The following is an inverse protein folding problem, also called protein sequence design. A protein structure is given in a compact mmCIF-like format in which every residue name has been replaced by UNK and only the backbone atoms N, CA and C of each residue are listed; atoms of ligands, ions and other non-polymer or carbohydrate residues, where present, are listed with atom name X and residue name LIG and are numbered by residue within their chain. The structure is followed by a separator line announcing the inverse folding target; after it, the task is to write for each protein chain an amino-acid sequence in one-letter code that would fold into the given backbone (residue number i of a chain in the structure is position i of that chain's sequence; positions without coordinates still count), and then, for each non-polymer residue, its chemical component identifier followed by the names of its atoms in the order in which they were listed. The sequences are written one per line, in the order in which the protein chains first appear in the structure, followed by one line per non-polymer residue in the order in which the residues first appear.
data_IF_646045385466
#
_entry.id   IF_646045385466
#
_cell.length_a   1.000
_cell.length_b   1.000
_cell.length_c   1.000
_cell.angle_alpha   90.00
_cell.angle_beta   90.00
_cell.angle_gamma   90.00
#
_symmetry.space_group_name_H-M   'P 1'
#
loop_
_entity.id
_entity.type
_entity.pdbx_description
1 polymer ?
#
# COMPACT_ATOMS: atom_id res chain seq x y z
N UNK A 1 -5.37 16.16 10.84
CA UNK A 1 -4.26 16.00 10.87
C UNK A 1 -4.15 17.80 10.02
N UNK A 2 -4.46 18.16 8.79
CA UNK A 2 -4.29 19.87 8.42
C UNK A 2 -5.08 20.86 9.44
N UNK A 3 -6.19 20.50 9.95
CA UNK A 3 -6.95 21.78 10.53
C UNK A 3 -6.01 21.49 11.90
N UNK A 4 -5.27 20.63 12.60
CA UNK A 4 -4.56 20.57 13.78
C UNK A 4 -3.15 21.78 13.48
N UNK A 5 -1.93 20.95 12.32
CA UNK A 5 -1.18 21.77 11.45
C UNK A 5 -1.57 23.39 11.54
N UNK A 6 -2.52 23.56 10.90
CA UNK A 6 -2.66 24.89 10.78
C UNK A 6 -3.16 25.82 12.07
N UNK A 7 -3.81 25.51 12.88
CA UNK A 7 -3.68 25.81 14.54
C UNK A 7 -2.46 25.93 14.92
N UNK A 8 -1.00 25.41 14.41
CA UNK A 8 -0.09 26.05 15.15
C UNK A 8 1.29 26.19 13.86
N UNK A 9 0.63 26.87 13.33
CA UNK A 9 1.24 27.27 12.12
C UNK A 9 1.95 26.94 10.95
N UNK A 10 1.71 25.40 11.03
CA UNK A 10 2.24 24.68 9.83
C UNK A 10 1.26 24.43 8.46
N UNK A 11 2.37 23.92 7.59
CA UNK A 11 1.38 23.28 6.59
C UNK A 11 1.72 21.89 6.29
N UNK A 12 0.74 21.62 6.89
CA UNK A 12 0.90 19.19 6.48
C UNK A 12 0.60 19.59 5.13
N UNK A 13 1.03 18.44 4.61
CA UNK A 13 0.85 18.01 2.89
C UNK A 13 0.92 16.60 3.09
N UNK A 14 -0.07 15.56 2.45
CA UNK A 14 -0.08 14.42 1.72
C UNK A 14 0.59 14.13 0.63
N UNK A 15 0.90 15.05 -0.23
CA UNK A 15 2.11 15.09 -1.54
C UNK A 15 2.61 13.98 -1.39
N UNK A 16 3.02 12.78 -2.24
CA UNK A 16 3.60 11.77 -2.57
C UNK A 16 4.93 11.89 -2.29
N UNK A 17 5.31 13.20 -3.21
CA UNK A 17 6.99 13.27 -3.15
C UNK A 17 6.85 14.95 -3.00
N UNK A 18 6.95 15.64 -2.04
CA UNK A 18 7.13 17.21 -1.89
C UNK A 18 8.70 17.85 -1.92
N UNK A 19 9.64 16.74 -1.26
CA UNK A 19 11.63 17.14 -1.46
C UNK A 19 11.65 16.02 -2.54
N UNK A 20 12.19 16.32 -3.41
CA UNK A 20 13.34 16.08 -4.03
C UNK A 20 14.34 15.04 -3.29
N UNK A 21 14.71 13.96 -3.53
CA UNK A 21 16.09 13.10 -2.83
C UNK A 21 16.32 12.64 -1.60
N UNK A 22 14.55 12.65 -0.51
CA UNK A 22 14.49 12.13 0.32
C UNK A 22 13.08 11.42 0.69
N UNK A 23 12.97 10.51 1.45
CA UNK A 23 11.56 9.47 1.48
C UNK A 23 10.69 10.39 0.88
N UNK A 24 9.43 9.93 -0.12
CA UNK A 24 8.08 10.46 -0.13
C UNK A 24 7.35 9.71 0.85
N UNK A 25 6.12 10.07 0.98
CA UNK A 25 4.73 9.41 1.89
C UNK A 25 3.80 8.69 0.92
N UNK A 26 4.05 7.35 1.50
CA UNK A 26 3.15 6.34 1.20
C UNK A 26 1.87 6.01 2.05
N UNK A 27 0.96 5.58 2.16
CA UNK A 27 -0.77 5.90 2.64
C UNK A 27 -0.35 3.73 2.32
N UNK A 28 0.16 2.50 3.34
CA UNK A 28 -0.01 1.25 3.18
C UNK A 28 -1.20 0.76 3.46
N UNK A 29 -1.96 0.05 2.48
CA UNK A 29 -2.65 -0.38 2.88
C UNK A 29 -2.80 -2.40 3.40
N UNK A 30 -3.43 -2.60 4.74
CA UNK A 30 -3.56 -3.74 4.96
C UNK A 30 -5.20 -3.81 4.86
N UNK A 31 -4.92 -5.33 3.94
CA UNK A 31 -6.68 -6.06 3.92
C UNK A 31 -6.60 -6.97 3.99
N UNK A 32 -7.60 -7.45 4.57
CA UNK A 32 -8.22 -8.70 5.15
C UNK A 32 -9.28 -9.27 4.96
N UNK A 33 -9.83 -10.53 4.56
CA UNK A 33 -11.11 -11.08 4.34
C UNK A 33 -11.87 -11.87 5.33
N UNK A 34 -13.05 -11.72 5.63
CA UNK A 34 -13.82 -12.32 6.70
C UNK A 34 -14.70 -13.40 6.29
N UNK A 35 -15.06 -14.55 6.54
CA UNK A 35 -16.19 -15.02 6.04
C UNK A 35 -17.23 -14.93 6.72
N UNK A 36 -18.80 -15.28 6.49
CA UNK A 36 -20.03 -14.81 6.89
C UNK A 36 -19.72 -14.96 8.52
N UNK A 37 -19.12 -16.16 8.93
CA UNK A 37 -19.17 -16.49 10.44
C UNK A 37 -17.63 -15.26 11.27
N UNK A 38 -17.69 -14.41 10.81
CA UNK A 38 -16.24 -13.65 11.33
C UNK A 38 -14.96 -14.28 11.07
N UNK A 39 -14.47 -15.33 10.89
CA UNK A 39 -13.35 -15.50 10.74
C UNK A 39 -12.32 -14.97 9.82
N UNK A 40 -11.23 -15.05 9.70
CA UNK A 40 -10.37 -14.39 9.09
C UNK A 40 -9.82 -15.17 7.81
N UNK A 41 -10.75 -15.45 6.81
CA UNK A 41 -10.82 -15.92 5.58
C UNK A 41 -8.82 -15.83 5.06
N UNK A 42 -7.78 -15.46 5.40
CA UNK A 42 -6.96 -15.33 4.90
C UNK A 42 -5.88 -16.17 5.85
N UNK A 43 -6.52 -16.54 7.06
CA UNK A 43 -4.71 -17.45 8.01
C UNK A 43 -5.46 -18.63 8.06
N UNK A 44 -4.14 -19.49 8.16
CA UNK A 44 -4.00 -20.86 8.07
C UNK A 44 -2.80 -21.38 8.65
N UNK A 45 -2.87 -21.64 9.93
CA UNK A 45 -1.65 -22.29 10.95
C UNK A 45 -0.83 -23.35 10.50
N UNK A 46 -1.18 -23.96 9.28
CA UNK A 46 -0.71 -25.55 8.96
C UNK A 46 0.21 -24.76 7.42
N UNK A 47 0.07 -23.40 7.10
CA UNK A 47 1.14 -23.16 5.75
C UNK A 47 2.04 -22.46 6.36
N UNK A 48 3.54 -22.13 5.75
CA UNK A 48 4.46 -21.50 6.13
C UNK A 48 4.80 -20.59 6.59
N UNK A 49 3.84 -19.65 5.78
CA UNK A 49 3.58 -17.79 5.98
C UNK A 49 2.32 -18.11 6.75
N UNK A 50 1.79 -18.75 7.59
CA UNK A 50 0.45 -18.83 8.01
C UNK A 50 -0.76 -18.09 7.20
N UNK A 51 -0.62 -18.35 5.51
CA UNK A 51 -1.73 -17.75 4.51
C UNK A 51 -2.37 -19.04 4.35
N UNK A 52 -3.83 -18.69 4.21
CA UNK A 52 -4.56 -19.88 3.38
C UNK A 52 -4.30 -19.34 1.91
N UNK A 53 -5.42 -21.15 1.34
CA UNK A 53 -5.06 -20.83 -0.40
C UNK A 53 -6.01 -19.46 -0.65
N UNK A 54 -6.82 -19.02 -0.36
CA UNK A 54 -8.13 -17.41 -0.31
C UNK A 54 -6.93 -16.38 -0.58
N UNK A 55 -6.02 -16.11 0.70
CA UNK A 55 -5.33 -15.32 0.78
C UNK A 55 -3.85 -15.62 -0.45
N UNK A 56 -3.51 -16.68 -1.06
CA UNK A 56 -2.60 -16.74 -2.27
C UNK A 56 -3.08 -16.30 -3.30
N UNK A 57 -4.85 -16.82 -3.85
CA UNK A 57 -5.39 -16.81 -4.84
C UNK A 57 -6.05 -14.90 -4.87
N UNK A 58 -6.25 -14.32 -3.47
CA UNK A 58 -6.54 -12.97 -3.53
C UNK A 58 -5.40 -12.05 -3.93
N UNK A 59 -3.58 -12.39 -3.19
CA UNK A 59 -2.40 -11.65 -3.61
C UNK A 59 -2.19 -11.80 -5.15
N UNK A 60 -2.32 -13.17 -6.00
CA UNK A 60 -2.35 -13.59 -7.37
C UNK A 60 -2.94 -12.81 -7.82
N UNK A 61 -4.32 -12.09 -7.12
CA UNK A 61 -5.03 -11.25 -7.97
C UNK A 61 -4.56 -9.60 -8.43
N UNK A 62 -3.62 -9.37 -6.78
CA UNK A 62 -3.54 -7.99 -6.80
C UNK A 62 -1.89 -7.71 -7.73
N UNK A 63 -1.46 -8.86 -7.63
CA UNK A 63 -0.35 -8.83 -8.24
C UNK A 63 -0.25 -8.61 -10.10
N UNK A 64 -1.34 -9.37 -10.20
CA UNK A 64 -1.78 -9.95 -11.81
C UNK A 64 -2.54 -8.49 -12.40
N UNK A 65 -2.83 -7.48 -11.21
CA UNK A 65 -3.51 -6.13 -11.73
C UNK A 65 -2.98 -5.21 -11.36
N UNK A 66 -2.04 -4.95 -10.47
CA UNK A 66 -0.81 -3.85 -10.05
C UNK A 66 -0.62 -2.91 -11.00
N UNK A 67 0.00 -3.15 -11.91
CA UNK A 67 0.48 -2.07 -13.34
C UNK A 67 -1.05 -1.59 -13.38
N UNK A 68 -2.30 -1.97 -13.28
CA UNK A 68 -3.34 -1.46 -14.05
C UNK A 68 -4.04 -0.16 -13.00
N UNK A 69 -4.38 -1.12 -11.60
CA UNK A 69 -4.53 -0.23 -10.73
C UNK A 69 -4.13 0.47 -9.96
N UNK A 70 -2.52 0.75 -10.43
CA UNK A 70 -1.70 2.11 -10.03
C UNK A 70 -1.86 3.36 -10.92
N UNK A 71 -2.58 3.68 -11.76
CA UNK A 71 -3.21 5.01 -12.14
C UNK A 71 -4.41 5.08 -11.19
N UNK A 72 -5.49 4.19 -10.07
CA UNK A 72 -6.36 4.71 -9.29
C UNK A 72 -4.96 4.42 -8.07
N UNK A 73 -4.68 3.99 -7.75
CA UNK A 73 -3.71 4.19 -6.11
C UNK A 73 -2.92 4.93 -6.12
N UNK A 74 -2.11 5.48 -7.56
CA UNK A 74 -1.35 6.78 -7.36
C UNK A 74 -1.51 7.59 -8.33
N UNK A 75 -2.73 8.46 -8.27
CA UNK A 75 -3.81 9.32 -9.38
C UNK A 75 -3.18 10.48 -9.40
N UNK A 76 -1.29 10.93 -9.46
CA UNK A 76 -1.69 12.04 -9.38
C UNK A 76 0.34 12.25 -10.27
N UNK A 77 0.24 13.26 -11.14
CA UNK A 77 1.94 13.10 -11.49
C UNK A 77 2.90 12.85 -10.58
N UNK A 78 2.86 13.38 -9.31
CA UNK A 78 3.75 13.71 -8.28
C UNK A 78 4.24 12.57 -7.59
N UNK A 79 2.48 11.33 -7.61
CA UNK A 79 3.08 10.06 -6.93
C UNK A 79 4.00 9.60 -7.74
N UNK A 80 4.38 9.41 -9.32
CA UNK A 80 5.07 9.05 -9.65
C UNK A 80 6.30 9.02 -9.72
N UNK A 81 6.76 10.48 -8.88
CA UNK A 81 8.19 10.66 -8.52
C UNK A 81 8.51 10.26 -6.86
N UNK A 82 7.23 9.77 -6.46
CA UNK A 82 7.60 8.83 -5.11
C UNK A 82 8.39 7.41 -5.87
N UNK A 83 7.40 6.70 -6.94
CA UNK A 83 7.71 5.44 -7.00
C UNK A 83 9.09 5.22 -8.03
N UNK A 84 10.11 5.26 -7.21
CA UNK A 84 11.84 5.49 -7.66
C UNK A 84 12.45 4.36 -6.93
N UNK A 85 13.76 4.10 -7.35
CA UNK A 85 14.81 2.89 -5.98
C UNK A 85 15.32 3.91 -5.50
N UNK A 86 15.44 3.22 -4.11
CA UNK A 86 16.63 3.86 -3.77
C UNK A 86 15.21 4.56 -1.63
N UNK A 87 14.20 4.72 -1.58
CA UNK A 87 13.22 5.26 -1.05
C UNK A 87 12.34 4.23 0.00
N UNK A 88 12.50 2.79 -0.28
CA UNK A 88 11.83 1.84 -0.20
C UNK A 88 9.93 1.99 0.34
N UNK A 89 10.12 2.62 -1.57
CA UNK A 89 8.58 2.86 -2.32
C UNK A 89 8.33 1.73 -2.93
N UNK A 90 7.19 0.89 -3.08
CA UNK A 90 6.82 -0.09 -3.94
C UNK A 90 7.40 0.13 -5.45
N UNK A 91 8.04 -0.76 -6.54
CA UNK A 91 8.34 -0.29 -7.65
C UNK A 91 8.36 -1.06 -8.42
N UNK A 92 8.38 -2.59 -8.08
CA UNK A 92 8.15 -3.66 -8.57
C UNK A 92 7.18 -4.47 -7.95
N UNK A 93 6.26 -4.98 -9.16
CA UNK A 93 5.09 -6.26 -9.15
C UNK A 93 6.16 -7.64 -8.12
N UNK A 94 5.46 -7.55 -6.89
CA UNK A 94 6.14 -8.47 -5.65
C UNK A 94 5.56 -8.83 -4.66
N UNK A 95 5.86 -9.96 -4.22
CA UNK A 95 5.37 -10.07 -2.75
C UNK A 95 6.77 -10.97 -1.87
N UNK A 96 6.39 -10.73 -0.54
CA UNK A 96 7.76 -10.92 0.33
C UNK A 96 6.93 -10.99 1.30
N UNK A 97 7.19 -12.03 2.66
CA UNK A 97 7.06 -11.79 4.30
C UNK A 97 8.16 -10.78 4.38
#
# INVERSE_FOLDING_TARGET
VRAVAEQHDLHATFMPKPIAEINGSGMHSHISLFDEDGNNAFADDSDEFNLSETAYQFMGGVLNHAEAFTAVTNPTVNSYKRLVPGYEAPIYVAWSD
#
